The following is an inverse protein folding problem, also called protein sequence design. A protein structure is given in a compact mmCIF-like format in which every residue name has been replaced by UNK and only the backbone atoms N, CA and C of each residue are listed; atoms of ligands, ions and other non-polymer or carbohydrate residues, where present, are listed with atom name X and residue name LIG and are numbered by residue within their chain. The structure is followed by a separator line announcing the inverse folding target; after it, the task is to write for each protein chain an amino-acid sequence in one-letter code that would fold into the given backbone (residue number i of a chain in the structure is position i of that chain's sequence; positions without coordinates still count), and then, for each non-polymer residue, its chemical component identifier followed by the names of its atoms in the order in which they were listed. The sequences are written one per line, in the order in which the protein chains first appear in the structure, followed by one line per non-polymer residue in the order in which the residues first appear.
data_IF_617822905088
#
_entry.id   IF_617822905088
#
_cell.length_a   1.000
_cell.length_b   1.000
_cell.length_c   1.000
_cell.angle_alpha   90.00
_cell.angle_beta   90.00
_cell.angle_gamma   90.00
#
_symmetry.space_group_name_H-M   'P 1'
#
loop_
_entity.id
_entity.type
_entity.pdbx_description
1 polymer ?
#
# COMPACT_ATOMS: atom_id res chain seq x y z
N UNK A 1 -0.25 -20.98 -39.38
CA UNK A 1 0.07 -20.79 -37.75
C UNK A 1 1.69 -21.61 -37.90
N UNK A 2 2.58 -20.45 -37.67
CA UNK A 2 3.86 -20.96 -37.03
C UNK A 2 3.86 -21.21 -35.89
N UNK A 3 5.38 -21.69 -35.38
CA UNK A 3 5.40 -22.26 -33.88
C UNK A 3 5.69 -20.91 -33.06
N UNK A 4 6.11 -19.99 -33.50
CA UNK A 4 6.53 -18.49 -33.15
C UNK A 4 5.13 -17.83 -32.56
N UNK A 5 4.18 -17.79 -33.73
CA UNK A 5 3.12 -17.05 -33.26
C UNK A 5 2.12 -18.03 -32.08
N UNK A 6 2.23 -19.24 -32.07
CA UNK A 6 1.95 -20.16 -30.91
C UNK A 6 2.87 -19.88 -29.80
N UNK A 7 4.15 -19.86 -29.53
CA UNK A 7 5.16 -19.32 -28.68
C UNK A 7 4.90 -17.97 -27.82
N UNK A 8 4.21 -17.08 -28.75
CA UNK A 8 3.75 -15.54 -28.30
C UNK A 8 2.19 -15.31 -27.77
N UNK A 9 1.30 -16.02 -28.27
CA UNK A 9 0.19 -16.44 -27.98
C UNK A 9 -0.33 -16.73 -26.56
N UNK A 10 0.93 -18.08 -25.95
CA UNK A 10 1.24 -18.08 -24.70
C UNK A 10 1.59 -17.60 -23.96
N UNK A 11 3.16 -16.72 -24.40
CA UNK A 11 3.80 -16.27 -23.78
C UNK A 11 2.56 -14.74 -23.45
N UNK A 12 1.83 -14.15 -23.87
CA UNK A 12 0.86 -13.29 -23.73
C UNK A 12 -0.22 -13.89 -23.12
N UNK A 13 -0.75 -14.90 -23.44
CA UNK A 13 -1.85 -15.54 -21.97
C UNK A 13 -1.37 -16.19 -21.17
N UNK A 14 -0.07 -16.19 -20.78
CA UNK A 14 0.62 -16.21 -19.16
C UNK A 14 1.03 -15.12 -18.59
N UNK A 15 1.18 -13.72 -19.20
CA UNK A 15 1.75 -12.56 -19.23
C UNK A 15 -0.01 -12.01 -18.26
N UNK A 16 -0.84 -12.02 -18.86
CA UNK A 16 -2.03 -11.47 -18.73
C UNK A 16 -2.52 -12.27 -17.32
N UNK A 17 -2.86 -13.73 -17.26
CA UNK A 17 -2.81 -14.67 -15.89
C UNK A 17 -2.21 -14.21 -14.73
N UNK A 18 -0.79 -13.96 -15.05
CA UNK A 18 0.28 -13.37 -13.98
C UNK A 18 0.13 -11.94 -13.65
N UNK A 19 -0.54 -11.15 -14.10
CA UNK A 19 -0.74 -9.86 -14.44
C UNK A 19 -1.81 -9.81 -13.40
N UNK A 20 -2.74 -10.83 -13.69
CA UNK A 20 -4.13 -10.80 -13.20
C UNK A 20 -4.24 -11.08 -11.61
N UNK A 21 -3.36 -12.37 -11.05
CA UNK A 21 -2.87 -12.93 -9.84
C UNK A 21 -2.33 -11.60 -9.17
N UNK A 22 -1.06 -10.90 -9.94
CA UNK A 22 -0.47 -9.82 -9.47
C UNK A 22 -1.31 -8.76 -8.35
N UNK A 23 -2.08 -8.12 -9.36
CA UNK A 23 -3.09 -7.00 -9.43
C UNK A 23 -4.17 -7.75 -7.75
N UNK A 24 -5.10 -8.93 -7.97
CA UNK A 24 -5.55 -9.41 -7.27
C UNK A 24 -5.11 -8.99 -5.50
N UNK A 25 -3.64 -9.67 -5.82
CA UNK A 25 -2.75 -9.85 -3.76
C UNK A 25 -2.05 -8.53 -3.79
N UNK A 26 -2.34 -7.67 -4.86
CA UNK A 26 -1.64 -6.36 -4.26
C UNK A 26 -3.07 -5.06 -3.67
N UNK A 27 -4.26 -5.74 -4.45
CA UNK A 27 -5.27 -4.93 -3.86
C UNK A 27 -5.57 -5.02 -2.37
N UNK A 28 -5.61 -5.52 -1.44
CA UNK A 28 -5.79 -5.02 -0.36
C UNK A 28 -4.83 -4.65 0.37
N UNK A 29 -3.11 -4.63 -0.02
CA UNK A 29 -2.00 -3.72 0.37
C UNK A 29 -2.86 -2.43 0.08
N UNK A 30 -3.02 -1.90 -0.94
CA UNK A 30 -3.57 -1.01 -1.53
C UNK A 30 -4.87 0.09 -1.06
N UNK A 31 -5.76 -1.06 -0.77
CA UNK A 31 -7.16 0.02 0.52
C UNK A 31 -6.56 -0.33 1.24
N UNK A 32 -5.73 -1.29 2.24
CA UNK A 32 -5.03 -0.56 3.51
C UNK A 32 -4.60 0.82 3.45
N UNK A 33 -3.49 0.80 2.28
CA UNK A 33 -2.63 1.59 2.81
C UNK A 33 -3.43 3.13 2.48
N UNK A 34 -4.56 3.45 1.60
CA UNK A 34 -5.81 4.24 1.47
C UNK A 34 -6.05 4.56 2.62
N UNK A 35 -6.72 3.30 3.46
CA UNK A 35 -7.93 3.16 4.85
C UNK A 35 -7.04 3.72 5.77
N UNK A 36 -5.65 3.51 5.71
CA UNK A 36 -4.76 4.48 7.14
C UNK A 36 -3.87 5.15 6.71
N UNK A 37 -3.59 5.46 4.95
CA UNK A 37 -3.34 6.83 4.84
C UNK A 37 -4.41 8.09 5.48
N UNK A 38 -5.43 8.05 5.03
CA UNK A 38 -6.71 8.94 5.41
C UNK A 38 -6.86 9.10 6.66
N UNK A 39 -6.56 7.81 7.88
CA UNK A 39 -6.58 8.32 9.08
C UNK A 39 -5.38 8.79 9.44
N UNK A 40 -4.47 8.44 8.86
CA UNK A 40 -3.23 9.75 9.18
C UNK A 40 -3.67 11.06 8.79
N UNK A 41 -4.23 10.79 7.76
CA UNK A 41 -4.51 12.66 7.32
C UNK A 41 -5.85 13.07 7.91
N UNK A 42 -6.56 12.46 8.23
CA UNK A 42 -7.71 12.70 9.58
C UNK A 42 -7.32 13.35 10.94
N UNK A 43 -5.95 12.49 10.97
CA UNK A 43 -5.59 13.50 12.36
C UNK A 43 -4.71 14.64 12.42
N UNK A 44 -4.03 14.48 10.96
CA UNK A 44 -3.16 15.91 10.65
C UNK A 44 -4.10 17.23 10.75
N UNK A 45 -5.34 16.86 9.88
CA UNK A 45 -6.80 17.71 9.93
C UNK A 45 -7.54 18.07 11.15
N UNK A 46 -7.65 16.93 11.80
CA UNK A 46 -8.94 17.70 13.40
C UNK A 46 -7.70 17.43 14.17
N UNK A 47 -6.34 17.05 14.60
CA UNK A 47 -5.76 17.65 15.42
C UNK A 47 -4.45 17.84 16.07
N UNK A 48 -4.31 18.45 14.13
CA UNK A 48 -3.14 19.22 14.24
C UNK A 48 -1.95 18.55 13.90
N UNK A 49 -1.74 17.05 14.42
CA UNK A 49 -0.61 15.77 14.56
C UNK A 49 -0.02 16.13 13.09
N UNK A 50 1.11 16.47 12.94
CA UNK A 50 2.26 16.63 11.89
C UNK A 50 3.14 15.37 11.76
N UNK A 51 2.69 14.66 11.23
CA UNK A 51 3.24 13.30 10.55
C UNK A 51 4.04 13.22 9.26
N UNK A 52 5.40 12.58 9.48
CA UNK A 52 6.27 12.85 8.40
C UNK A 52 6.06 11.12 7.03
N UNK A 53 4.91 11.23 6.33
CA UNK A 53 4.91 10.32 5.49
C UNK A 53 5.90 9.86 4.56
N UNK A 54 6.83 8.74 5.18
CA UNK A 54 8.02 8.02 4.57
C UNK A 54 7.34 7.06 4.13
N UNK A 55 8.59 6.36 2.65
CA UNK A 55 8.29 5.07 2.38
C UNK A 55 7.87 3.80 3.59
N UNK A 56 8.66 3.88 4.62
CA UNK A 56 8.14 3.22 5.54
C UNK A 56 7.03 3.23 6.34
N UNK A 57 6.71 4.37 6.28
CA UNK A 57 5.12 4.86 7.01
C UNK A 57 4.07 3.76 5.75
N UNK A 58 4.38 4.07 4.62
CA UNK A 58 3.69 3.44 3.48
C UNK A 58 3.30 2.36 4.08
N UNK A 59 4.67 1.01 4.08
CA UNK A 59 4.62 -0.25 4.12
C UNK A 59 4.14 -0.63 5.27
N UNK A 60 3.72 0.13 6.56
CA UNK A 60 3.38 0.14 8.06
C UNK A 60 2.06 -0.41 7.58
N UNK A 61 1.32 0.79 7.03
CA UNK A 61 -0.29 1.87 6.65
C UNK A 61 -0.37 0.45 5.55
N UNK A 62 0.17 0.15 4.31
CA UNK A 62 -0.40 -0.99 3.41
C UNK A 62 -0.45 -2.30 4.00
N UNK A 63 0.48 -2.56 5.30
CA UNK A 63 0.31 -4.07 5.72
C UNK A 63 -1.00 -3.94 6.79
N UNK A 64 -1.31 -3.15 7.85
CA UNK A 64 -1.46 -2.84 8.39
C UNK A 64 -2.98 -1.96 8.14
N UNK A 65 -3.12 -1.24 7.46
CA UNK A 65 -4.29 -0.68 7.05
C UNK A 65 -4.51 0.27 8.51
N UNK A 66 -5.82 0.80 8.91
CA UNK A 66 -6.48 1.42 9.72
C UNK A 66 -5.47 0.78 10.85
N UNK A 67 -4.83 -0.21 11.51
CA UNK A 67 -4.12 -0.52 12.62
C UNK A 67 -2.85 -0.50 12.41
N UNK A 68 -2.02 -0.32 11.25
CA UNK A 68 -0.43 0.40 10.99
C UNK A 68 -0.90 1.71 11.18
N UNK A 69 -1.61 2.04 10.93
CA UNK A 69 -1.90 3.47 10.89
C UNK A 69 -2.06 4.25 12.41
N UNK A 70 -3.07 3.55 13.11
CA UNK A 70 -2.87 3.67 14.49
C UNK A 70 -1.40 3.28 15.47
N UNK A 71 -0.59 2.76 14.92
CA UNK A 71 0.95 2.21 15.46
C UNK A 71 1.25 3.59 15.36
N UNK A 72 1.53 3.99 13.99
CA UNK A 72 2.52 5.33 13.87
C UNK A 72 1.91 6.45 14.36
N UNK A 73 0.39 6.62 14.78
CA UNK A 73 0.06 7.68 15.71
C UNK A 73 0.68 7.28 16.85
N UNK A 74 0.20 6.55 17.64
CA UNK A 74 0.83 5.99 18.72
C UNK A 74 2.85 6.64 18.72
N UNK A 75 3.27 6.13 17.76
CA UNK A 75 4.85 6.81 17.93
C UNK A 75 4.80 7.95 17.74
N UNK A 76 4.12 8.73 16.65
CA UNK A 76 4.24 10.47 16.59
C UNK A 76 3.85 10.92 17.83
N UNK A 77 2.35 10.26 18.48
CA UNK A 77 2.11 10.72 19.82
C UNK A 77 3.04 11.26 20.83
N UNK A 78 3.86 9.89 20.97
CA UNK A 78 4.72 10.00 21.90
C UNK A 78 6.35 10.91 21.43
N UNK A 79 6.16 10.99 20.22
CA UNK A 79 7.49 11.95 19.85
C UNK A 79 8.51 10.93 19.83
N UNK A 80 8.66 9.61 19.41
CA UNK A 80 9.41 8.33 19.45
C UNK A 80 10.03 8.44 17.96
N UNK A 81 8.80 8.42 16.78
CA UNK A 81 8.90 7.87 15.62
C UNK A 81 7.92 8.76 14.74
N UNK A 82 8.39 9.37 13.37
CA UNK A 82 7.56 9.48 12.64
C UNK A 82 6.81 11.17 12.62
N UNK A 83 7.98 11.81 13.43
CA UNK A 83 7.74 13.47 13.47
C UNK A 83 8.57 14.10 12.29
N UNK A 84 8.00 15.52 12.19
CA UNK A 84 8.91 16.45 10.94
C UNK A 84 10.31 17.04 11.80
#
# INVERSE_FOLDING_TARGET
MTGLEILVLIAVLVGVLVAAVLVRALAPFIVNAVAGLLVLFLSHVVFGLSIAVTPVVLVIVGLGGILGAAVVLLFALFGVAFVP
#
